data_IF_791864963641
#
_entry.id   IF_791864963641
#
_cell.length_a   1.000
_cell.length_b   1.000
_cell.length_c   1.000
_cell.angle_alpha   90.00
_cell.angle_beta   90.00
_cell.angle_gamma   90.00
#
_symmetry.space_group_name_H-M   'P 1'
#
loop_
_entity.id
_entity.type
_entity.pdbx_description
1 polymer ?
#
# COMPACT_ATOMS: atom_id res chain seq x y z
N UNK A 1 18.48 10.10 6.75
CA UNK A 1 17.33 9.98 5.99
C UNK A 1 16.84 10.99 6.35
N UNK A 2 17.43 12.33 5.18
CA UNK A 2 16.52 13.55 5.46
C UNK A 2 14.84 13.86 5.16
N UNK A 3 14.00 13.96 6.00
CA UNK A 3 12.89 14.40 5.73
C UNK A 3 12.91 15.48 4.98
N UNK A 4 11.99 16.23 3.89
CA UNK A 4 12.20 17.19 3.51
C UNK A 4 9.98 17.66 3.73
N UNK A 5 10.25 18.83 4.44
CA UNK A 5 9.23 19.31 4.97
C UNK A 5 8.53 20.19 3.91
N UNK A 6 7.41 20.00 3.22
CA UNK A 6 6.89 20.54 2.18
C UNK A 6 5.82 21.52 2.93
N UNK A 7 5.62 22.97 2.93
CA UNK A 7 4.74 23.49 3.73
C UNK A 7 4.06 24.44 2.39
N UNK A 8 2.62 24.07 2.41
CA UNK A 8 1.49 24.09 1.82
C UNK A 8 0.57 25.80 2.59
N UNK A 9 0.87 26.96 1.78
CA UNK A 9 0.62 27.88 2.41
C UNK A 9 -0.79 28.57 2.13
N UNK A 10 -1.60 28.58 3.00
CA UNK A 10 -3.46 29.00 2.41
C UNK A 10 -3.33 30.17 2.82
N UNK A 11 -3.35 31.31 1.75
CA UNK A 11 -3.22 32.85 1.96
C UNK A 11 -5.31 32.77 2.30
N UNK A 12 -5.58 32.84 3.14
CA UNK A 12 -7.30 33.80 3.53
C UNK A 12 -7.14 34.81 2.88
N UNK A 13 -7.88 35.70 2.54
CA UNK A 13 -8.37 37.33 3.10
C UNK A 13 -8.82 37.22 3.58
N UNK A 14 -9.57 37.99 4.57
CA UNK A 14 -10.81 38.58 5.19
C UNK A 14 -11.20 39.54 4.71
N UNK A 15 -12.69 39.16 4.84
CA UNK A 15 -14.11 40.75 4.88
C UNK A 15 -14.76 40.13 6.02
N UNK A 16 -14.82 41.35 6.19
CA UNK A 16 -16.24 41.44 7.39
C UNK A 16 -17.42 41.57 7.30
N UNK A 17 -18.30 40.95 7.67
CA UNK A 17 -19.55 41.33 7.55
C UNK A 17 -20.63 40.48 9.24
N UNK A 18 -20.33 41.54 10.10
CA UNK A 18 -20.84 41.05 11.46
C UNK A 18 -22.30 40.85 11.24
N UNK A 19 -22.86 39.44 11.44
CA UNK A 19 -24.14 39.11 11.74
C UNK A 19 -24.53 38.27 13.12
N UNK A 20 -25.27 38.97 14.08
CA UNK A 20 -25.48 38.13 14.99
C UNK A 20 -26.44 36.96 15.13
N UNK A 21 -26.12 35.75 15.21
CA UNK A 21 -27.34 34.76 14.90
C UNK A 21 -26.97 33.97 15.97
N UNK A 22 -28.05 34.01 17.39
CA UNK A 22 -28.27 33.13 18.17
C UNK A 22 -27.87 31.59 17.36
N UNK A 23 -27.13 30.84 18.39
CA UNK A 23 -27.31 29.05 18.50
C UNK A 23 -27.75 28.00 17.44
N UNK A 24 -26.58 27.47 17.02
CA UNK A 24 -26.66 25.77 16.87
C UNK A 24 -25.30 25.65 17.09
N UNK A 25 -24.84 24.92 18.25
CA UNK A 25 -23.24 24.24 18.44
C UNK A 25 -23.43 23.62 17.56
N UNK A 26 -22.98 23.02 16.22
CA UNK A 26 -23.29 22.29 15.30
C UNK A 26 -21.17 22.48 15.50
N UNK A 27 -20.37 21.08 15.93
CA UNK A 27 -19.38 20.88 16.07
C UNK A 27 -19.25 20.21 14.51
N UNK A 28 -19.11 21.04 13.61
CA UNK A 28 -18.20 20.27 12.39
C UNK A 28 -16.66 20.31 12.60
N UNK A 29 -16.84 19.31 13.23
CA UNK A 29 -15.38 19.03 12.82
C UNK A 29 -14.75 19.13 11.60
N UNK A 30 -14.22 20.05 11.40
CA UNK A 30 -13.56 20.33 10.19
C UNK A 30 -12.03 18.85 10.04
N UNK A 31 -12.78 18.14 9.34
CA UNK A 31 -12.02 16.54 9.07
C UNK A 31 -11.16 17.18 7.97
N UNK A 32 -9.72 18.26 8.40
CA UNK A 32 -9.42 18.01 7.11
C UNK A 32 -8.94 17.18 6.38
N UNK A 33 -8.99 16.95 5.16
CA UNK A 33 -8.74 15.28 4.99
C UNK A 33 -7.26 15.85 3.75
N UNK A 34 -6.17 15.13 3.28
CA UNK A 34 -5.67 15.24 2.22
C UNK A 34 -5.93 14.93 0.92
N UNK A 35 -6.69 15.31 -0.18
CA UNK A 35 -6.81 15.39 -1.25
C UNK A 35 -6.45 13.95 -2.05
N UNK A 36 -6.89 13.16 -2.76
CA UNK A 36 -6.48 11.60 -3.08
C UNK A 36 -5.69 12.37 -4.44
N UNK A 37 -5.21 13.73 -5.51
CA UNK A 37 -4.89 13.61 -5.96
C UNK A 37 -3.17 14.63 -5.37
N UNK A 38 -3.28 15.32 -4.01
CA UNK A 38 -2.30 15.55 -3.37
C UNK A 38 -1.65 14.34 -3.05
N UNK A 39 -2.39 13.19 -2.57
CA UNK A 39 -1.59 11.73 -2.50
C UNK A 39 -1.31 11.13 -3.14
N UNK A 40 -1.58 11.02 -4.61
CA UNK A 40 -1.34 10.69 -5.73
C UNK A 40 0.13 10.91 -6.34
N UNK A 41 0.51 12.65 -6.17
CA UNK A 41 1.16 13.64 -6.67
C UNK A 41 2.53 13.07 -5.28
N UNK A 42 2.72 12.95 -4.30
CA UNK A 42 3.40 12.90 -3.23
C UNK A 42 3.95 11.21 -3.63
N UNK A 43 3.18 10.48 -4.11
CA UNK A 43 3.07 8.81 -4.24
C UNK A 43 4.13 8.90 -5.71
N UNK A 44 3.86 9.46 -6.58
CA UNK A 44 4.25 9.89 -8.20
C UNK A 44 6.23 10.21 -7.58
N UNK A 45 6.11 11.69 -7.10
CA UNK A 45 7.13 12.09 -6.20
C UNK A 45 8.32 11.45 -6.11
N UNK A 46 7.88 10.40 -4.88
CA UNK A 46 8.73 9.47 -4.02
C UNK A 46 8.87 8.27 -4.69
N UNK A 47 8.08 7.71 -5.96
CA UNK A 47 8.21 6.49 -6.69
C UNK A 47 8.90 6.82 -7.79
N UNK A 48 9.50 8.08 -8.11
CA UNK A 48 10.20 8.31 -9.43
C UNK A 48 11.74 7.70 -8.73
N UNK A 49 11.82 6.96 -9.80
CA UNK A 49 13.29 6.35 -9.86
C UNK A 49 14.73 7.37 -9.88
N UNK A 50 15.87 7.30 -9.95
CA UNK A 50 17.26 7.94 -10.07
C UNK A 50 17.32 8.64 -11.20
N UNK A 51 16.62 7.76 -12.08
CA UNK A 51 17.01 8.14 -13.72
C UNK A 51 15.70 8.77 -13.76
N UNK A 52 14.95 9.20 -13.15
CA UNK A 52 13.58 10.10 -13.38
C UNK A 52 12.47 9.55 -14.42
N UNK A 53 12.24 8.22 -14.27
CA UNK A 53 11.22 7.64 -14.64
C UNK A 53 10.24 7.66 -13.27
N UNK A 54 8.91 7.86 -13.45
CA UNK A 54 7.81 8.19 -12.94
C UNK A 54 7.03 6.75 -13.35
N UNK A 55 6.18 6.44 -12.41
CA UNK A 55 5.41 5.98 -12.08
C UNK A 55 4.18 6.40 -13.33
N UNK A 56 3.40 5.27 -14.68
CA UNK A 56 2.67 5.81 -15.42
C UNK A 56 1.43 6.17 -15.26
N UNK A 57 0.82 5.49 -14.13
CA UNK A 57 -0.53 6.30 -13.06
C UNK A 57 -0.20 5.76 -11.69
N UNK A 58 -1.02 7.17 -11.22
CA UNK A 58 -1.54 6.83 -9.68
C UNK A 58 -3.02 7.12 -9.31
N UNK A 59 -3.75 6.42 -9.14
CA UNK A 59 -4.95 6.19 -8.66
C UNK A 59 -5.49 5.97 -7.11
N UNK A 60 -5.70 6.90 -6.68
CA UNK A 60 -6.31 6.93 -5.35
C UNK A 60 -7.96 6.68 -4.93
N UNK A 61 -8.42 6.43 -4.64
CA UNK A 61 -10.16 5.99 -4.24
C UNK A 61 -10.66 7.22 -3.90
N UNK A 62 -10.17 7.71 -2.93
CA UNK A 62 -10.66 8.58 -1.65
C UNK A 62 -9.95 9.56 -1.16
N UNK A 63 -9.96 10.43 -0.57
CA UNK A 63 -9.37 11.35 0.09
C UNK A 63 -8.49 10.39 1.77
N UNK A 64 -7.51 11.16 1.82
CA UNK A 64 -6.51 10.94 3.08
C UNK A 64 -7.10 11.78 4.27
N UNK A 65 -7.94 10.75 5.54
CA UNK A 65 -8.37 11.84 6.35
C UNK A 65 -6.86 12.87 6.91
N UNK A 66 -7.00 13.74 7.25
CA UNK A 66 -6.06 13.87 8.65
C UNK A 66 -6.33 13.39 10.14
N UNK A 67 -6.13 12.26 10.14
CA UNK A 67 -6.27 11.65 11.62
C UNK A 67 -5.17 10.77 11.41
N UNK A 68 -4.31 10.14 12.85
CA UNK A 68 -3.04 9.34 12.78
C UNK A 68 -3.93 8.26 12.75
N UNK A 69 -3.41 7.37 11.99
CA UNK A 69 -3.66 5.50 11.55
C UNK A 69 -4.61 5.91 10.45
N UNK A 70 -4.82 6.80 10.25
CA UNK A 70 -6.08 6.60 8.72
C UNK A 70 -5.05 6.30 7.55
N UNK A 71 -5.78 5.80 7.06
CA UNK A 71 -5.28 4.67 5.73
C UNK A 71 -5.63 4.68 4.36
N UNK A 72 -5.06 4.79 3.34
CA UNK A 72 -6.11 4.98 1.73
C UNK A 72 -4.71 3.44 0.97
N UNK A 73 -5.62 2.86 0.58
CA UNK A 73 -4.92 2.28 -0.60
C UNK A 73 -5.11 2.66 -2.05
N UNK A 74 -3.82 2.78 -2.72
CA UNK A 74 -3.65 3.56 -3.86
C UNK A 74 -3.17 2.48 -4.71
N UNK A 75 -3.84 2.86 -6.02
CA UNK A 75 -2.88 1.53 -7.26
C UNK A 75 -2.16 2.55 -7.59
N UNK A 76 -1.09 2.12 -8.57
CA UNK A 76 -0.14 2.66 -9.25
C UNK A 76 0.54 1.67 -10.35
N UNK A 77 0.97 1.93 -11.42
CA UNK A 77 1.41 1.64 -12.62
C UNK A 77 2.59 1.92 -12.86
N UNK A 78 3.13 0.75 -13.56
CA UNK A 78 4.99 0.90 -13.45
C UNK A 78 5.19 -0.45 -14.43
N UNK A 79 5.80 -0.01 -15.96
CA UNK A 79 6.28 -0.85 -16.92
C UNK A 79 5.11 -1.59 -17.12
N UNK A 80 3.71 -1.07 -17.24
CA UNK A 80 2.39 -2.00 -17.67
C UNK A 80 2.17 -2.76 -16.49
N UNK A 81 2.47 -2.68 -15.25
CA UNK A 81 2.45 -3.49 -14.19
C UNK A 81 1.81 -3.08 -12.91
N UNK A 82 0.36 -3.44 -12.34
CA UNK A 82 -0.33 -2.85 -11.73
C UNK A 82 0.41 -3.02 -9.93
N UNK A 83 0.52 -2.22 -9.14
CA UNK A 83 1.06 -2.37 -7.71
C UNK A 83 -0.13 -1.42 -6.61
N UNK A 84 0.14 -2.07 -5.39
CA UNK A 84 -0.54 -1.11 -4.30
C UNK A 84 0.49 -0.69 -3.63
N UNK A 85 -0.11 0.78 -3.31
CA UNK A 85 0.67 1.56 -2.16
C UNK A 85 -0.22 1.69 -1.29
N UNK A 86 -0.16 1.20 0.05
CA UNK A 86 -0.81 1.55 1.09
C UNK A 86 -0.26 3.38 2.01
N UNK A 87 -0.73 4.10 1.96
CA UNK A 87 -0.83 5.41 2.48
C UNK A 87 -1.55 5.10 4.13
N UNK A 88 -0.48 5.52 5.12
CA UNK A 88 -0.77 5.78 6.41
C UNK A 88 -0.15 6.93 6.96
N UNK A 89 -1.50 7.90 7.16
CA UNK A 89 -1.03 8.95 8.07
C UNK A 89 -0.28 8.21 9.16
N UNK A 90 0.96 9.44 9.94
CA UNK A 90 1.91 8.77 10.86
C UNK A 90 1.16 10.03 12.25
N UNK A 91 1.66 11.23 11.43
CA UNK A 91 1.61 12.63 12.34
C UNK A 91 0.51 13.77 11.76
N UNK A 92 -0.11 14.06 12.39
CA UNK A 92 -1.05 15.66 11.84
C UNK A 92 -0.58 16.40 12.93
N UNK A 93 0.22 17.65 12.66
CA UNK A 93 0.39 18.83 13.38
C UNK A 93 -0.58 20.02 12.70
N UNK A 94 -1.19 20.58 13.15
CA UNK A 94 -2.38 21.55 12.05
C UNK A 94 -2.59 20.97 10.92
N UNK A 95 -2.39 21.68 10.00
CA UNK A 95 -2.48 21.37 9.14
C UNK A 95 -1.74 20.41 7.77
N UNK A 96 -0.39 20.27 8.46
CA UNK A 96 0.42 19.22 7.99
C UNK A 96 0.66 17.94 8.86
N UNK A 97 -0.04 17.06 7.16
CA UNK A 97 -0.32 15.65 7.35
C UNK A 97 1.07 14.84 7.16
N UNK A 98 1.41 14.18 8.03
CA UNK A 98 3.10 12.89 7.80
C UNK A 98 2.43 11.67 7.40
N UNK A 99 2.81 11.30 6.56
CA UNK A 99 1.92 9.59 6.10
C UNK A 99 3.32 9.10 5.43
N UNK A 100 3.46 7.50 6.16
CA UNK A 100 4.15 6.51 5.16
C UNK A 100 3.76 5.96 4.45
N UNK A 101 4.42 5.62 2.86
CA UNK A 101 3.98 4.81 2.18
C UNK A 101 4.85 3.79 2.00
N UNK A 102 4.34 2.53 1.81
CA UNK A 102 4.09 1.25 1.68
C UNK A 102 3.60 0.44 0.41
N UNK A 103 4.91 0.11 -0.42
CA UNK A 103 4.48 -0.84 -1.73
C UNK A 103 3.51 -2.19 -1.53
N UNK A 104 2.17 -2.08 -2.14
CA UNK A 104 1.85 -3.84 -1.83
C UNK A 104 2.02 -4.14 -3.19
N UNK A 105 2.70 -5.81 -2.57
CA UNK A 105 2.58 -6.71 -3.98
C UNK A 105 0.77 -7.47 -3.76
N UNK A 106 0.09 -7.45 -4.80
CA UNK A 106 -1.02 -8.27 -4.91
C UNK A 106 -1.10 -9.59 -4.80
N UNK A 107 -2.08 -10.38 -3.53
CA UNK A 107 -2.20 -11.71 -3.24
C UNK A 107 -2.01 -12.31 -4.44
N UNK A 108 -2.55 -12.79 -5.40
CA UNK A 108 -2.60 -13.20 -7.04
C UNK A 108 -1.73 -13.26 -7.64
N UNK A 109 -0.91 -12.13 -7.58
CA UNK A 109 0.53 -11.93 -7.86
C UNK A 109 1.36 -12.76 -7.32
N UNK A 110 1.88 -12.99 -5.89
CA UNK A 110 2.25 -13.72 -5.41
C UNK A 110 2.32 -15.32 -5.30
N UNK A 111 0.93 -15.56 -5.23
CA UNK A 111 -0.22 -17.04 -5.39
C UNK A 111 0.54 -17.54 -6.99
N UNK A 112 0.23 -16.46 -7.78
CA UNK A 112 0.95 -17.20 -9.45
C UNK A 112 2.48 -17.41 -9.61
N UNK A 113 2.92 -16.35 -8.71
CA UNK A 113 4.42 -16.50 -8.83
C UNK A 113 4.83 -17.49 -8.24
N UNK A 114 4.73 -18.20 -6.97
CA UNK A 114 4.38 -19.39 -6.47
C UNK A 114 4.15 -20.33 -7.12
N UNK A 115 2.93 -20.64 -7.68
CA UNK A 115 2.63 -21.88 -8.89
C UNK A 115 3.59 -22.23 -9.57
N UNK A 116 3.76 -20.70 -10.26
CA UNK A 116 4.61 -20.62 -11.50
C UNK A 116 6.21 -21.49 -11.13
N UNK A 117 7.19 -20.99 -9.95
CA UNK A 117 8.28 -22.05 -9.88
C UNK A 117 8.27 -22.77 -9.21
N UNK A 118 7.23 -23.51 -8.62
CA UNK A 118 6.65 -24.50 -8.20
C UNK A 118 6.85 -25.74 -9.55
N UNK A 119 5.87 -25.47 -10.44
CA UNK A 119 5.55 -25.69 -11.77
C UNK A 119 7.12 -26.12 -12.49
N UNK A 120 7.88 -25.35 -12.33
CA UNK A 120 9.22 -25.12 -12.77
C UNK A 120 10.11 -25.88 -12.32
N UNK A 121 9.80 -26.48 -10.90
CA UNK A 121 10.95 -26.96 -10.19
C UNK A 121 10.79 -28.51 -9.97
N UNK A 122 8.76 -28.82 -10.16
CA UNK A 122 8.56 -29.87 -10.07
C UNK A 122 8.12 -30.75 -11.38
N UNK A 123 7.92 -29.65 -12.58
CA UNK A 123 7.45 -30.57 -13.86
C UNK A 123 5.54 -30.10 -13.83
N UNK A 124 5.63 -29.55 -12.34
CA UNK A 124 3.67 -29.23 -13.13
C UNK A 124 3.42 -28.42 -11.57
N UNK A 125 2.32 -27.73 -12.39
CA UNK A 125 1.87 -26.76 -11.40
C UNK A 125 1.00 -27.26 -9.93
N UNK A 126 0.98 -27.28 -9.05
CA UNK A 126 0.20 -27.14 -7.91
C UNK A 126 -1.29 -26.98 -8.22
N UNK A 127 -2.41 -27.75 -7.37
CA UNK A 127 -3.97 -27.93 -7.80
C UNK A 127 -4.11 -26.00 -7.50
N UNK A 128 -3.72 -25.51 -6.70
CA UNK A 128 -3.68 -24.31 -6.41
C UNK A 128 -3.19 -23.44 -5.03
N UNK A 129 -2.80 -22.33 -5.54
CA UNK A 129 -2.02 -21.30 -4.45
C UNK A 129 -3.05 -20.39 -4.13
N UNK A 130 -2.98 -19.94 -2.73
CA UNK A 130 -3.89 -19.14 -2.11
C UNK A 130 -3.21 -17.74 -1.31
N UNK A 131 -3.26 -17.09 -1.16
CA UNK A 131 -2.71 -16.08 -0.51
C UNK A 131 -4.06 -15.12 0.51
N UNK A 132 -3.84 -15.07 1.68
CA UNK A 132 -5.06 -14.41 2.69
C UNK A 132 -5.20 -12.81 2.15
N UNK A 133 -3.93 -12.11 1.82
CA UNK A 133 -4.09 -10.98 1.89
C UNK A 133 -3.34 -10.15 0.81
N UNK A 134 -2.61 -9.27 0.57
CA UNK A 134 -1.73 -8.48 -0.20
C UNK A 134 -0.27 -8.22 0.66
N UNK A 135 1.03 -8.81 0.21
CA UNK A 135 2.34 -8.51 0.71
C UNK A 135 3.06 -6.96 0.81
N UNK A 136 3.39 -6.87 2.30
CA UNK A 136 3.68 -4.90 2.22
C UNK A 136 5.70 -5.40 1.67
N UNK A 137 5.31 -4.68 0.76
CA UNK A 137 6.79 -4.65 0.07
C UNK A 137 7.97 -3.91 1.07
N UNK A 138 8.03 -4.76 2.45
CA UNK A 138 9.45 -4.20 3.23
C UNK A 138 10.07 -5.60 2.95
N UNK A 139 11.38 -5.22 3.21
CA UNK A 139 12.57 -6.38 3.52
C UNK A 139 12.29 -6.97 4.76
N UNK A 140 12.36 -8.13 4.98
CA UNK A 140 11.25 -9.07 5.86
C UNK A 140 10.49 -8.98 6.26
N UNK A 141 9.43 -8.22 5.36
CA UNK A 141 8.15 -8.66 5.94
C UNK A 141 7.71 -10.00 5.25
N UNK A 142 6.12 -11.05 5.87
CA UNK A 142 6.32 -12.31 5.74
C UNK A 142 4.52 -12.39 5.26
N UNK A 143 4.62 -12.86 4.90
CA UNK A 143 2.86 -13.74 4.17
C UNK A 143 2.43 -15.02 4.35
N UNK A 144 1.55 -15.38 4.77
CA UNK A 144 1.66 -16.90 5.26
C UNK A 144 0.14 -17.57 4.07
N UNK A 145 0.67 -17.79 2.95
CA UNK A 145 -0.03 -18.61 1.71
C UNK A 145 -0.53 -20.49 2.37
N UNK A 146 -1.85 -20.68 1.66
CA UNK A 146 -1.73 -22.00 1.54
C UNK A 146 -1.89 -22.76 0.13
N UNK A 147 -0.97 -23.79 -0.31
CA UNK A 147 -0.52 -24.26 -0.93
C UNK A 147 -1.72 -25.56 -1.28
N UNK A 148 -2.29 -26.56 -2.07
CA UNK A 148 -3.12 -27.29 -2.14
C UNK A 148 -2.93 -27.98 -3.43
N UNK A 149 -2.06 -29.29 -3.05
CA UNK A 149 -1.65 -30.51 -4.23
C UNK A 149 -1.97 -31.83 -3.86
N UNK A 150 -2.81 -32.19 -4.49
CA UNK A 150 -3.27 -33.67 -4.79
C UNK A 150 -4.25 -33.80 -3.43
N UNK A 151 -5.14 -32.67 -3.08
CA UNK A 151 -5.71 -32.60 -1.93
C UNK A 151 -5.55 -33.04 -0.42
N UNK A 152 -3.89 -32.78 -0.37
CA UNK A 152 -3.15 -32.05 0.60
C UNK A 152 -3.07 -30.71 0.55
N UNK A 153 -3.16 -29.70 1.51
CA UNK A 153 -2.66 -28.49 2.24
C UNK A 153 -1.45 -28.45 2.67
N UNK A 154 -0.88 -27.59 2.73
CA UNK A 154 0.33 -26.95 2.67
C UNK A 154 0.51 -25.82 3.43
N UNK A 155 1.15 -24.95 4.12
CA UNK A 155 1.53 -23.55 4.10
C UNK A 155 2.75 -23.33 3.39
N UNK A 156 2.64 -22.40 3.28
CA UNK A 156 3.45 -21.71 2.55
C UNK A 156 4.48 -20.14 3.20
N UNK A 157 5.43 -20.46 3.67
CA UNK A 157 5.91 -18.67 3.91
C UNK A 157 6.59 -18.22 2.78
N UNK A 158 6.12 -16.92 2.81
CA UNK A 158 6.90 -16.02 1.58
C UNK A 158 7.24 -14.93 2.55
N UNK A 159 8.74 -14.90 1.81
CA UNK A 159 9.21 -13.71 3.27
C UNK A 159 10.13 -12.08 1.86
N UNK A 160 10.05 -11.27 1.78
CA UNK A 160 10.25 -10.23 1.23
C UNK A 160 11.74 -10.14 1.57
N UNK A 161 12.76 -10.55 0.55
CA UNK A 161 13.98 -10.60 0.64
C UNK A 161 14.77 -8.74 0.86
N UNK A 162 13.96 -8.22 -0.58
CA UNK A 162 14.60 -6.67 -0.95
C UNK A 162 13.69 -6.29 -1.40
N UNK A 163 13.76 -5.10 -1.24
CA UNK A 163 12.73 -3.66 -2.07
C UNK A 163 13.38 -2.78 -3.26
N UNK A 164 13.54 -2.55 -4.46
CA UNK A 164 14.37 -2.03 -5.19
C UNK A 164 13.39 -1.36 -6.36
N UNK A 165 13.36 -0.35 -6.52
CA UNK A 165 12.53 0.83 -7.12
C UNK A 165 11.14 0.22 -7.95
N UNK A 166 10.66 -0.39 -6.54
CA UNK A 166 9.59 -0.75 -7.17
C UNK A 166 9.14 -2.20 -7.39
N UNK A 167 10.10 -3.26 -7.47
CA UNK A 167 10.27 -4.43 -7.63
C UNK A 167 10.88 -5.14 -6.23
N UNK A 168 9.38 -5.81 -5.25
CA UNK A 168 9.34 -6.32 -4.31
C UNK A 168 10.36 -7.88 -4.72
N UNK A 169 10.84 -7.97 -4.39
CA UNK A 169 11.69 -9.51 -3.95
C UNK A 169 11.80 -10.47 -3.28
N UNK A 170 11.14 -11.60 -3.34
CA UNK A 170 10.85 -12.53 -2.36
C UNK A 170 11.06 -13.77 -2.45
N UNK A 171 11.11 -14.74 -1.44
CA UNK A 171 11.74 -16.17 -1.45
C UNK A 171 10.41 -16.78 -0.56
N UNK A 172 9.97 -18.00 -0.98
CA UNK A 172 8.63 -18.92 -0.28
C UNK A 172 9.65 -20.09 0.15
N UNK A 173 9.12 -20.60 1.48
CA UNK A 173 9.34 -21.47 1.71
C UNK A 173 7.98 -22.51 1.75
N UNK A 174 7.37 -23.69 1.03
CA UNK A 174 6.36 -24.79 1.75
C UNK A 174 6.74 -25.39 3.04
N UNK A 175 6.12 -25.63 3.52
CA UNK A 175 6.17 -26.72 4.79
C UNK A 175 6.29 -28.15 4.60
N UNK A 176 7.12 -28.60 5.47
CA UNK A 176 7.66 -30.15 5.31
C UNK A 176 6.84 -30.98 5.36
N UNK A 177 5.84 -30.47 6.14
CA UNK A 177 4.04 -31.55 6.11
C UNK A 177 2.82 -31.02 6.24
N UNK A 178 1.87 -31.54 5.55
CA UNK A 178 0.63 -31.51 5.19
C UNK A 178 -0.09 -30.97 6.11
N UNK A 179 -1.18 -30.02 6.41
CA UNK A 179 -1.99 -29.17 7.27
C UNK A 179 -3.04 -30.54 7.81
N UNK A 180 -2.93 -30.56 8.87
CA UNK A 180 -3.83 -31.75 9.21
C UNK A 180 -5.69 -31.15 8.89
N UNK A 181 -6.34 -32.10 7.98
CA UNK A 181 -7.37 -31.99 7.63
C UNK A 181 -8.56 -31.61 8.57
N UNK A 182 -8.99 -30.13 8.62
CA UNK A 182 -10.01 -29.81 9.50
C UNK A 182 -11.86 -30.21 8.99
#
# INVERSE_FOLDING_TARGET
MTISLIRVLISGAAAGLTAVITGCSCSIGSSHAVSRSDVAGQITAKMTDAAGNKPESVNCPNDLPAKVGAQVNCEMTVKNRPFGVSVTVTRVDGSDVKFDMVEMVDKNQIAAAISAQLGQRVGRKPDSVTCPENLKGVAGATLRCQLTDRGAKYGVLVTVTNVDAGDVNFHFKVDDRPQPNS
#
